data_IF_148991269670
#
_entry.id   IF_148991269670
#
_cell.length_a   1.000
_cell.length_b   1.000
_cell.length_c   1.000
_cell.angle_alpha   90.00
_cell.angle_beta   90.00
_cell.angle_gamma   90.00
#
_symmetry.space_group_name_H-M   'P 1'
#
loop_
_entity.id
_entity.type
_entity.pdbx_description
1 polymer ?
#
# COMPACT_ATOMS: atom_id res chain seq x y z
N UNK A 1 0.14 34.15 -4.86
CA UNK A 1 0.00 32.32 -4.33
C UNK A 1 -0.95 31.58 -4.70
N UNK A 2 -1.01 30.11 -5.22
CA UNK A 2 -2.22 29.44 -5.93
C UNK A 2 -3.42 29.20 -4.75
N UNK A 3 -4.49 29.27 -4.63
CA UNK A 3 -5.36 28.92 -4.35
C UNK A 3 -5.40 27.43 -3.97
N UNK A 4 -5.78 26.69 -2.82
CA UNK A 4 -5.95 25.08 -2.51
C UNK A 4 -6.36 24.82 -3.70
N UNK A 5 -7.82 25.01 -4.27
CA UNK A 5 -8.43 24.86 -5.21
C UNK A 5 -7.41 24.39 -6.46
N UNK A 6 -6.83 26.13 -6.46
CA UNK A 6 -5.53 25.78 -8.10
C UNK A 6 -4.54 24.54 -7.86
N UNK A 7 -4.31 24.63 -7.11
CA UNK A 7 -3.37 23.57 -6.50
C UNK A 7 -4.05 22.27 -6.63
N UNK A 8 -5.25 21.87 -6.20
CA UNK A 8 -5.91 20.35 -6.48
C UNK A 8 -5.79 20.10 -8.18
N UNK A 9 -6.39 20.81 -8.72
CA UNK A 9 -6.12 20.98 -9.91
C UNK A 9 -5.11 21.07 -10.77
N UNK A 10 -3.68 21.58 -10.46
CA UNK A 10 -2.46 21.40 -11.06
C UNK A 10 -2.15 19.78 -10.78
N UNK A 11 -2.25 19.25 -9.23
CA UNK A 11 -2.16 17.79 -8.84
C UNK A 11 -2.81 17.03 -9.69
N UNK A 12 -4.23 17.04 -10.12
CA UNK A 12 -5.42 15.72 -10.55
C UNK A 12 -4.83 16.22 -12.43
N UNK A 13 -4.51 17.27 -12.72
CA UNK A 13 -4.41 17.66 -14.20
C UNK A 13 -3.04 17.15 -15.01
N UNK A 14 -1.93 17.86 -13.46
CA UNK A 14 -0.78 17.56 -14.60
C UNK A 14 -0.32 19.00 -14.89
N UNK A 15 -1.13 20.37 -14.80
CA UNK A 15 -1.44 21.86 -15.74
C UNK A 15 -1.94 22.53 -14.88
N UNK A 16 -1.45 23.77 -15.64
CA UNK A 16 -1.54 24.98 -14.74
C UNK A 16 -1.93 26.54 -15.48
N UNK A 17 -3.16 26.90 -16.11
CA UNK A 17 -3.51 27.66 -17.44
C UNK A 17 -2.77 27.33 -18.52
N UNK A 18 -3.11 25.50 -18.46
CA UNK A 18 -2.89 24.87 -20.14
C UNK A 18 -1.86 24.57 -20.48
N UNK A 19 -0.78 25.22 -19.52
CA UNK A 19 0.79 24.62 -19.60
C UNK A 19 0.84 23.03 -18.53
N UNK A 20 1.98 22.71 -19.40
CA UNK A 20 2.13 20.95 -18.38
C UNK A 20 3.43 21.35 -17.27
N UNK A 21 2.44 21.38 -16.26
CA UNK A 21 3.72 21.74 -15.26
C UNK A 21 4.68 19.71 -14.67
N UNK A 22 3.45 18.87 -14.91
CA UNK A 22 4.32 17.81 -14.30
C UNK A 22 3.98 16.86 -15.79
N UNK A 23 4.94 15.90 -15.89
CA UNK A 23 4.89 14.75 -16.91
C UNK A 23 3.89 13.63 -16.90
N UNK A 24 3.52 13.23 -15.63
CA UNK A 24 2.38 12.68 -15.28
C UNK A 24 1.85 13.31 -14.13
N UNK A 25 0.64 13.38 -14.25
CA UNK A 25 -0.57 14.33 -13.42
C UNK A 25 -0.67 12.87 -11.76
N UNK A 26 -1.70 13.12 -11.25
CA UNK A 26 -2.00 12.03 -9.97
C UNK A 26 -2.97 11.21 -10.29
N UNK A 27 -3.59 10.68 -11.19
CA UNK A 27 -4.40 10.08 -11.66
C UNK A 27 -5.40 9.18 -10.71
N UNK A 28 -4.50 8.42 -9.77
CA UNK A 28 -4.81 7.67 -9.20
C UNK A 28 -5.10 7.96 -7.50
N UNK A 29 -5.09 9.26 -7.15
CA UNK A 29 -5.10 9.52 -5.83
C UNK A 29 -6.65 8.78 -5.56
N UNK A 30 -7.74 8.59 -5.56
CA UNK A 30 -8.82 7.93 -5.73
C UNK A 30 -8.58 6.45 -4.60
N UNK A 31 -7.46 5.98 -5.12
CA UNK A 31 -7.59 4.40 -4.48
C UNK A 31 -5.96 5.22 -3.35
N UNK A 32 -6.89 5.75 -2.31
CA UNK A 32 -6.30 5.86 -0.73
C UNK A 32 -5.29 4.58 -0.51
N UNK A 33 -6.20 3.59 -0.42
CA UNK A 33 -5.31 1.91 -0.05
C UNK A 33 -4.05 1.89 -0.39
N UNK A 34 -3.97 1.93 -1.55
CA UNK A 34 -2.33 1.78 -2.30
C UNK A 34 -1.33 2.57 -1.51
N UNK A 35 -1.55 3.70 -1.31
CA UNK A 35 -0.34 4.84 -0.76
C UNK A 35 0.03 4.80 0.58
N UNK A 36 -0.67 4.11 1.29
CA UNK A 36 0.11 3.52 3.36
C UNK A 36 -1.22 2.65 3.91
N UNK A 37 -0.60 1.97 5.00
CA UNK A 37 -1.42 0.89 5.35
C UNK A 37 -0.56 1.27 7.08
N UNK A 38 -1.37 1.80 7.63
CA UNK A 38 -1.22 1.59 9.30
C UNK A 38 -0.93 0.28 9.77
N UNK A 39 0.15 -0.21 10.31
CA UNK A 39 0.61 -1.15 11.13
C UNK A 39 0.80 -0.91 12.64
N UNK A 40 -0.44 -1.22 13.60
CA UNK A 40 -0.14 -0.61 14.66
C UNK A 40 -0.34 0.47 14.91
N UNK A 41 0.83 1.39 15.64
CA UNK A 41 0.83 2.66 15.68
C UNK A 41 2.15 3.18 15.27
N UNK A 42 1.81 2.31 14.08
CA UNK A 42 2.72 3.02 12.66
C UNK A 42 1.97 3.41 11.22
N UNK A 43 2.21 4.35 10.86
CA UNK A 43 1.65 4.57 9.18
C UNK A 43 3.06 4.36 8.43
N UNK A 44 2.87 3.11 7.65
CA UNK A 44 3.60 3.14 6.60
C UNK A 44 3.46 3.82 5.04
N UNK A 45 4.12 4.86 4.94
CA UNK A 45 3.93 5.44 3.21
C UNK A 45 4.84 4.68 2.62
N UNK A 46 4.21 3.84 1.45
CA UNK A 46 4.66 2.94 0.46
C UNK A 46 5.28 3.33 -0.54
N UNK A 47 6.03 2.84 -1.42
CA UNK A 47 6.32 2.77 -2.40
C UNK A 47 6.19 2.60 -3.99
N UNK A 48 5.16 2.91 -4.86
CA UNK A 48 4.00 2.54 -5.92
C UNK A 48 5.78 1.95 -6.66
N UNK A 49 5.38 0.60 -7.25
CA UNK A 49 6.13 -0.22 -8.09
C UNK A 49 5.68 1.02 -9.71
N UNK A 50 4.77 1.51 -9.89
CA UNK A 50 4.72 2.64 -10.90
C UNK A 50 4.84 4.01 -10.76
N UNK A 51 6.19 4.03 -11.94
CA UNK A 51 6.58 5.33 -11.39
C UNK A 51 5.32 6.56 -11.39
N UNK A 52 5.03 6.60 -11.99
CA UNK A 52 3.58 7.71 -12.12
C UNK A 52 2.69 7.87 -11.19
N UNK A 53 2.86 6.72 -10.20
CA UNK A 53 2.17 6.84 -8.46
C UNK A 53 3.07 7.14 -7.37
N UNK A 54 4.91 7.15 -7.89
CA UNK A 54 5.50 7.39 -6.66
C UNK A 54 5.11 8.79 -6.52
N UNK A 55 4.95 9.71 -7.19
CA UNK A 55 4.32 10.86 -6.06
C UNK A 55 2.97 11.01 -5.28
N UNK A 56 2.41 10.23 -5.31
CA UNK A 56 0.88 10.00 -4.58
C UNK A 56 2.08 9.80 -2.96
N UNK A 57 3.00 9.00 -3.02
CA UNK A 57 3.06 8.66 -1.87
C UNK A 57 3.86 9.84 -1.07
N UNK A 58 4.94 10.78 -1.90
CA UNK A 58 5.41 12.05 -1.55
C UNK A 58 4.29 13.16 -1.00
N UNK A 59 3.38 13.02 -1.35
CA UNK A 59 2.30 13.69 -1.12
C UNK A 59 1.74 13.28 0.06
N UNK A 60 1.41 12.01 0.25
CA UNK A 60 0.94 11.42 1.61
C UNK A 60 2.03 11.52 2.74
N UNK A 61 3.25 11.54 2.45
CA UNK A 61 4.09 11.90 3.18
C UNK A 61 4.30 13.20 3.76
N UNK A 62 3.79 14.23 3.22
CA UNK A 62 3.32 15.99 3.22
C UNK A 62 2.33 16.52 4.39
N UNK A 63 0.94 15.22 3.48
CA UNK A 63 0.27 15.51 4.93
C UNK A 63 0.12 14.73 5.67
N UNK A 64 0.69 13.41 5.94
CA UNK A 64 0.73 13.05 7.36
C UNK A 64 2.17 13.67 8.05
N UNK A 65 2.76 14.10 7.51
CA UNK A 65 3.53 14.73 8.80
C UNK A 65 3.00 16.30 9.05
N UNK A 66 2.33 17.02 8.28
CA UNK A 66 1.82 18.14 8.20
C UNK A 66 0.32 18.43 9.32
N UNK A 67 -0.78 16.87 8.89
CA UNK A 67 -1.77 17.10 9.61
C UNK A 67 -2.01 16.49 10.86
N UNK A 68 -2.80 17.89 11.85
CA UNK A 68 -3.20 17.36 13.17
C UNK A 68 -3.41 15.80 13.45
N UNK A 69 -4.39 15.21 12.45
CA UNK A 69 -4.73 14.02 13.09
C UNK A 69 -3.51 12.58 13.17
N UNK A 70 -2.39 13.14 12.59
CA UNK A 70 -1.46 12.04 12.22
C UNK A 70 0.04 12.50 13.67
N UNK A 71 -0.40 13.38 14.45
CA UNK A 71 0.50 14.24 15.22
C UNK A 71 1.10 13.00 16.22
N UNK A 72 0.45 12.07 16.18
CA UNK A 72 0.86 10.76 17.54
C UNK A 72 1.29 9.75 16.30
N UNK A 73 1.23 9.38 15.84
CA UNK A 73 1.58 8.16 14.64
C UNK A 73 3.14 8.19 14.49
N UNK A 74 3.70 7.07 14.25
CA UNK A 74 5.12 6.91 13.75
C UNK A 74 4.93 6.62 12.50
N UNK A 75 6.10 7.32 11.53
CA UNK A 75 6.02 7.37 10.12
C UNK A 75 7.06 6.65 9.98
N UNK A 76 6.78 5.50 8.83
CA UNK A 76 7.59 4.55 8.61
C UNK A 76 7.67 4.82 7.30
N UNK A 77 8.82 5.99 6.24
CA UNK A 77 8.86 6.07 4.96
C UNK A 77 9.65 4.53 4.23
N UNK A 78 9.00 3.78 3.77
CA UNK A 78 9.24 2.72 2.88
C UNK A 78 10.69 2.86 1.72
N UNK A 79 10.59 3.99 1.48
CA UNK A 79 11.22 4.68 0.10
C UNK A 79 12.72 5.29 0.53
N UNK A 80 12.52 5.82 1.88
CA UNK A 80 13.91 6.91 2.16
C UNK A 80 14.65 5.21 3.02
N UNK A 81 14.11 4.39 3.34
CA UNK A 81 14.63 2.97 3.77
C UNK A 81 15.19 2.24 2.55
N UNK A 82 14.38 1.92 1.83
CA UNK A 82 14.63 0.68 0.94
C UNK A 82 14.26 1.81 -0.79
N UNK A 83 14.86 2.48 -1.20
CA UNK A 83 14.71 3.08 -2.52
C UNK A 83 14.81 2.49 -4.04
N UNK A 84 14.91 1.16 -3.78
CA UNK A 84 14.92 -0.01 -5.03
C UNK A 84 13.95 -0.98 -4.69
N UNK A 85 12.76 -1.35 -3.77
CA UNK A 85 11.93 -1.83 -3.67
C UNK A 85 10.55 -1.29 -3.36
N UNK A 86 9.67 -1.95 -4.36
CA UNK A 86 8.25 -1.66 -4.02
C UNK A 86 6.99 -2.28 -2.99
N UNK A 87 6.18 -1.58 -2.81
CA UNK A 87 5.50 -1.94 -1.49
C UNK A 87 4.23 -0.98 -1.61
N UNK A 88 2.70 -1.83 -2.02
CA UNK A 88 1.59 -0.99 -2.18
C UNK A 88 0.62 -0.92 -1.33
N UNK A 89 0.21 -0.48 -0.48
CA UNK A 89 -1.32 -0.94 1.07
C UNK A 89 -2.08 -1.84 0.41
N UNK A 90 -2.57 -1.91 -0.79
CA UNK A 90 -3.54 -3.20 -1.14
C UNK A 90 -2.81 -4.57 -0.80
N UNK A 91 -1.77 -4.72 -0.98
CA UNK A 91 -1.08 -6.34 -0.69
C UNK A 91 -1.28 -6.26 1.23
N UNK A 92 -1.23 -5.11 1.90
CA UNK A 92 -1.40 -5.23 2.97
C UNK A 92 -2.48 -5.31 3.87
N UNK A 93 -2.93 -6.51 4.51
CA UNK A 93 -3.78 -6.82 5.51
C UNK A 93 -3.78 -7.03 6.63
N UNK A 94 -4.65 -6.18 7.81
CA UNK A 94 -4.08 -6.58 9.42
C UNK A 94 -5.67 -7.74 9.24
N UNK A 95 -4.82 -8.70 9.96
CA UNK A 95 -5.73 -9.68 9.81
C UNK A 95 -6.26 -9.80 11.29
N UNK A 96 -5.66 -9.85 12.05
CA UNK A 96 -5.58 -9.58 13.81
C UNK A 96 -4.73 -8.40 14.34
N UNK A 97 -4.93 -8.85 15.81
CA UNK A 97 -4.02 -7.85 16.58
C UNK A 97 -2.61 -7.99 16.56
N UNK A 98 -2.46 -9.58 16.27
CA UNK A 98 -1.22 -10.33 15.86
C UNK A 98 -0.90 -10.92 14.38
N UNK A 99 -1.48 -10.47 13.62
CA UNK A 99 -1.56 -11.42 12.29
C UNK A 99 -1.37 -10.31 11.20
N UNK A 100 -0.70 -10.16 10.49
CA UNK A 100 -0.63 -9.45 9.52
C UNK A 100 -0.34 -10.44 8.48
N UNK A 101 -1.45 -10.12 7.26
CA UNK A 101 -1.27 -10.99 5.84
C UNK A 101 -0.66 -10.09 4.92
N UNK A 102 0.24 -10.58 3.52
CA UNK A 102 0.78 -9.83 2.68
C UNK A 102 0.65 -10.35 1.46
N UNK A 103 0.57 -9.83 0.80
CA UNK A 103 0.19 -10.16 -0.61
C UNK A 103 1.72 -10.32 -1.61
N UNK A 104 2.27 -11.01 -1.85
CA UNK A 104 3.52 -11.19 -2.82
C UNK A 104 2.76 -11.28 -4.21
N UNK A 105 2.82 -10.22 -5.28
CA UNK A 105 2.11 -9.27 -6.22
C UNK A 105 3.38 -9.03 -7.71
N UNK A 106 2.43 -8.42 -8.53
CA UNK A 106 3.37 -7.37 -9.02
C UNK A 106 3.99 -6.23 -8.83
N UNK A 107 3.36 -5.95 -7.46
CA UNK A 107 3.36 -4.11 -7.25
C UNK A 107 4.52 -4.62 -5.56
N UNK A 108 4.55 -5.74 -4.87
CA UNK A 108 5.15 -6.30 -3.83
C UNK A 108 5.60 -6.94 -3.81
N UNK A 109 6.99 -6.85 -3.71
CA UNK A 109 8.26 -8.39 -3.91
C UNK A 109 8.35 -9.32 -2.51
N UNK A 110 8.90 -10.37 -2.46
CA UNK A 110 9.05 -10.99 -1.41
C UNK A 110 10.08 -10.22 -0.44
N UNK A 111 11.12 -9.48 -0.97
CA UNK A 111 12.25 -8.96 -0.42
C UNK A 111 11.59 -7.81 0.67
N UNK A 112 10.65 -6.83 -0.47
CA UNK A 112 10.41 -5.37 0.77
C UNK A 112 9.33 -6.33 1.42
N UNK A 113 8.91 -7.01 1.69
CA UNK A 113 7.83 -8.06 2.65
C UNK A 113 9.17 -8.48 3.68
N UNK A 114 10.09 -8.86 3.63
CA UNK A 114 11.05 -9.23 4.83
C UNK A 114 11.90 -7.96 4.98
N UNK A 115 12.12 -6.73 3.82
CA UNK A 115 12.56 -5.58 4.81
C UNK A 115 11.95 -5.05 5.89
N UNK A 116 10.37 -5.00 5.39
CA UNK A 116 9.19 -4.45 6.65
C UNK A 116 8.59 -5.20 7.38
N UNK A 117 9.47 -6.31 7.73
CA UNK A 117 9.51 -7.62 8.98
C UNK A 117 10.08 -6.92 10.52
N UNK A 118 10.93 -6.26 10.57
CA UNK A 118 11.84 -5.64 11.46
C UNK A 118 10.27 -4.65 12.41
N UNK A 119 9.53 -3.56 11.20
CA UNK A 119 9.02 -2.48 11.63
C UNK A 119 7.33 -3.13 12.02
N UNK A 120 6.94 -4.06 11.54
CA UNK A 120 6.27 -5.03 11.64
C UNK A 120 6.25 -5.61 13.10
N UNK A 121 6.99 -6.67 13.59
CA UNK A 121 7.45 -6.87 14.74
C UNK A 121 7.53 -6.11 15.80
N UNK A 122 8.24 -4.78 15.66
CA UNK A 122 8.57 -3.89 16.72
C UNK A 122 6.90 -3.21 16.84
N UNK A 123 5.49 -3.27 16.05
CA UNK A 123 4.89 -3.18 16.54
C UNK A 123 3.53 -4.12 17.18
N UNK A 124 4.21 -4.82 17.76
CA UNK A 124 3.29 -6.23 18.65
C UNK A 124 2.75 -7.35 17.75
N UNK A 125 3.04 -7.11 16.48
CA UNK A 125 2.47 -8.05 15.53
C UNK A 125 3.31 -9.73 15.95
N UNK A 126 2.76 -11.07 15.75
CA UNK A 126 3.52 -12.28 16.34
C UNK A 126 4.19 -12.94 14.75
N UNK A 127 3.20 -12.78 13.96
CA UNK A 127 3.48 -13.72 12.87
C UNK A 127 2.82 -12.50 11.51
N UNK A 128 3.68 -12.58 10.07
CA UNK A 128 3.40 -12.24 9.08
C UNK A 128 2.92 -13.69 8.15
N UNK A 129 1.89 -13.43 7.46
CA UNK A 129 1.56 -14.40 6.25
C UNK A 129 2.20 -13.63 4.90
N UNK A 130 3.34 -14.30 4.14
CA UNK A 130 3.73 -13.55 2.67
C UNK A 130 2.83 -14.45 1.78
N UNK A 131 1.61 -14.30 0.90
CA UNK A 131 0.95 -15.40 0.18
C UNK A 131 1.29 -14.31 -1.35
N UNK A 132 1.55 -15.99 -1.94
CA UNK A 132 2.13 -15.55 -3.53
C UNK A 132 0.67 -15.32 -4.35
N UNK A 133 0.41 -14.08 -5.38
CA UNK A 133 -0.89 -14.30 -5.82
C UNK A 133 -0.07 -14.57 -7.44
N UNK A 134 -1.28 -15.14 -8.14
CA UNK A 134 -0.73 -15.09 -9.67
C UNK A 134 -0.38 -13.65 -10.39
N UNK A 135 0.91 -13.87 -11.14
CA UNK A 135 0.79 -12.29 -11.53
C UNK A 135 0.11 -12.03 -13.03
N UNK A 136 -0.85 -11.50 -12.63
CA UNK A 136 -2.07 -11.17 -13.72
C UNK A 136 -2.38 -10.03 -13.30
N UNK A 137 -2.51 -9.04 -14.06
CA UNK A 137 -3.29 -7.32 -13.67
C UNK A 137 -4.92 -7.33 -12.81
N UNK A 138 -5.68 -8.75 -13.35
CA UNK A 138 -6.53 -8.72 -12.37
C UNK A 138 -6.30 -9.41 -10.69
N UNK A 139 -5.19 -9.58 -10.37
CA UNK A 139 -4.74 -9.89 -9.44
C UNK A 139 -3.59 -9.11 -8.59
N UNK A 140 -3.41 -8.15 -9.22
CA UNK A 140 -2.29 -6.82 -8.61
C UNK A 140 -1.90 -6.56 -7.05
N UNK A 141 -2.97 -6.53 -6.28
CA UNK A 141 -3.11 -6.95 -5.16
C UNK A 141 -3.54 -7.73 -4.44
N UNK A 142 -3.57 -7.96 -3.03
CA UNK A 142 -4.22 -9.33 -1.94
C UNK A 142 -5.74 -8.62 -1.97
N UNK A 143 -5.74 -7.54 -2.09
CA UNK A 143 -7.01 -6.82 -1.90
C UNK A 143 -8.45 -6.93 -3.06
N UNK A 144 -8.16 -7.46 -4.31
CA UNK A 144 -8.60 -7.83 -5.09
C UNK A 144 -8.92 -9.06 -5.22
N UNK A 145 -8.77 -10.43 -4.09
CA UNK A 145 -8.77 -11.40 -4.01
C UNK A 145 -9.23 -11.85 -2.72
N UNK A 146 -9.05 -11.11 -1.60
CA UNK A 146 -8.92 -11.66 -0.23
C UNK A 146 -9.34 -10.20 0.74
N UNK A 147 -10.32 -9.44 1.55
CA UNK A 147 -10.64 -9.01 2.48
C UNK A 147 -11.68 -9.15 3.38
N UNK A 148 -10.41 -8.84 4.27
CA UNK A 148 -11.34 -8.89 5.95
C UNK A 148 -12.65 -8.18 6.11
N UNK A 149 -13.49 -8.90 6.49
CA UNK A 149 -15.35 -7.94 6.26
C UNK A 149 -15.06 -7.67 8.39
N UNK A 150 -14.91 -8.91 9.10
CA UNK A 150 -15.07 -9.38 10.25
C UNK A 150 -14.35 -9.48 11.08
N UNK A 151 -14.23 -10.14 12.47
CA UNK A 151 -13.66 -10.71 13.11
C UNK A 151 -12.84 -11.86 12.66
N UNK A 152 -14.38 -12.83 12.26
CA UNK A 152 -14.35 -14.30 11.67
C UNK A 152 -14.89 -14.14 9.92
N UNK A 153 -14.98 -13.20 9.65
CA UNK A 153 -15.34 -12.90 8.08
C UNK A 153 -14.25 -12.54 7.44
N UNK A 154 -14.31 -12.76 6.30
CA UNK A 154 -13.27 -12.69 5.09
C UNK A 154 -14.63 -12.61 3.96
N UNK A 155 -14.49 -11.81 2.67
CA UNK A 155 -14.61 -12.08 1.68
C UNK A 155 -13.68 -12.41 0.36
N UNK A 156 -13.41 -13.75 -0.27
CA UNK A 156 -12.60 -14.08 -1.80
C UNK A 156 -12.80 -14.48 -2.77
N UNK A 157 -11.93 -14.20 -3.28
CA UNK A 157 -12.18 -14.87 -4.90
C UNK A 157 -12.43 -16.29 -5.10
N UNK A 158 -13.66 -17.02 -4.81
CA UNK A 158 -13.45 -18.11 -4.51
C UNK A 158 -12.61 -19.36 -5.69
N UNK A 159 -12.10 -18.49 -6.95
CA UNK A 159 -11.44 -19.79 -8.00
C UNK A 159 -10.04 -19.66 -7.33
N UNK A 160 -9.66 -18.96 -6.51
CA UNK A 160 -8.34 -19.00 -6.07
C UNK A 160 -8.22 -19.66 -4.57
N UNK A 161 -9.18 -19.51 -3.74
CA UNK A 161 -9.11 -20.17 -2.78
C UNK A 161 -9.82 -21.29 -2.23
N UNK A 162 -11.16 -21.11 -2.94
CA UNK A 162 -12.17 -22.36 -2.72
C UNK A 162 -12.09 -23.66 -3.84
N UNK A 163 -11.57 -23.97 -4.95
CA UNK A 163 -11.71 -24.56 -5.88
C UNK A 163 -10.02 -25.61 -6.02
N UNK A 164 -9.57 -24.59 -5.27
CA UNK A 164 -7.94 -26.09 -4.97
C UNK A 164 -7.14 -26.51 -6.25
N UNK A 165 -7.52 -25.58 -7.68
CA UNK A 165 -6.91 -25.20 -8.90
C UNK A 165 -5.60 -24.84 -8.82
N UNK A 166 -5.30 -23.90 -7.70
CA UNK A 166 -4.55 -23.20 -7.70
C UNK A 166 -3.54 -23.41 -5.89
N UNK A 167 -2.17 -23.90 -6.44
CA UNK A 167 -1.38 -24.34 -5.45
C UNK A 167 -0.82 -22.80 -5.08
N UNK A 168 -0.71 -22.20 -3.69
CA UNK A 168 -0.67 -20.97 -3.59
C UNK A 168 0.99 -20.84 -2.25
N UNK A 169 1.42 -20.61 -2.42
CA UNK A 169 2.81 -20.85 -1.48
C UNK A 169 2.74 -19.42 -0.57
N UNK A 170 2.66 -19.83 0.79
CA UNK A 170 2.06 -18.84 1.66
C UNK A 170 3.48 -19.09 2.50
N UNK A 171 4.40 -18.09 2.75
CA UNK A 171 5.84 -18.24 3.70
C UNK A 171 5.49 -17.61 5.03
N UNK A 172 5.80 -18.01 6.19
CA UNK A 172 5.33 -17.73 7.51
C UNK A 172 6.61 -17.09 7.86
N UNK A 173 6.55 -15.85 8.69
CA UNK A 173 7.61 -15.27 9.64
C UNK A 173 7.18 -15.65 10.82
#
# INVERSE_FOLDING_TARGET
>A
SLTSEQISIIFITGRYKNKPIFKYPLPNLIFTRDIGAVIGNSLLTTWSWHKSRQRESILTKYIVKNHVIFKNINIFNFNKHFPNLSIEGGDITIFSNKIVCIGISQRTSLESIKALLPTIFKNNFTYVYAIELPRKRKFMHLDCVFTKINVNECLVYPPLFINNKIKYKIHRF
#
